data_IF_793756064335
#
_entry.id   IF_793756064335
#
_cell.length_a   1.000
_cell.length_b   1.000
_cell.length_c   1.000
_cell.angle_alpha   90.00
_cell.angle_beta   90.00
_cell.angle_gamma   90.00
#
_symmetry.space_group_name_H-M   'P 1'
#
loop_
_entity.id
_entity.type
_entity.pdbx_description
1 polymer ?
#
# COMPACT_ATOMS: atom_id res chain seq x y z
N UNK A 1 -23.43 -9.48 32.03
CA UNK A 1 -24.19 -9.23 30.75
C UNK A 1 -23.67 -8.20 29.87
N UNK A 2 -24.01 -6.98 30.33
CA UNK A 2 -23.55 -5.72 30.15
C UNK A 2 -22.00 -5.68 29.57
N UNK A 3 -20.95 -5.83 30.17
CA UNK A 3 -19.23 -5.58 29.66
C UNK A 3 -19.15 -6.80 28.81
N UNK A 4 -19.89 -7.64 28.23
CA UNK A 4 -19.96 -8.79 27.16
C UNK A 4 -20.18 -8.04 25.68
N UNK A 5 -21.33 -7.21 25.83
CA UNK A 5 -21.70 -6.43 24.90
C UNK A 5 -20.92 -5.23 24.52
N UNK A 6 -20.18 -4.87 25.64
CA UNK A 6 -19.59 -3.63 25.36
C UNK A 6 -17.64 -4.13 24.80
N UNK A 7 -17.56 -5.45 24.53
CA UNK A 7 -16.95 -5.86 23.99
C UNK A 7 -16.99 -6.39 22.31
N UNK A 8 -18.15 -6.72 22.42
CA UNK A 8 -18.41 -7.31 20.94
C UNK A 8 -18.93 -5.35 20.02
N UNK A 9 -19.35 -4.51 20.95
CA UNK A 9 -19.10 -3.34 19.77
C UNK A 9 -17.35 -2.91 19.90
N UNK A 10 -16.79 -3.25 20.47
CA UNK A 10 -15.40 -2.92 20.01
C UNK A 10 -14.54 -3.02 19.18
N UNK A 11 -15.16 -4.44 18.90
CA UNK A 11 -14.41 -5.50 17.78
C UNK A 11 -15.13 -4.88 15.89
N UNK A 12 -16.32 -4.00 16.31
CA UNK A 12 -16.69 -3.59 15.01
C UNK A 12 -16.62 -2.48 14.40
N UNK A 13 -15.42 -1.71 15.02
CA UNK A 13 -14.96 -0.41 14.76
C UNK A 13 -13.79 -0.80 14.06
N UNK A 14 -12.81 -1.86 14.22
CA UNK A 14 -11.39 -2.06 13.19
C UNK A 14 -12.24 -2.02 11.51
N UNK A 15 -12.97 -1.16 11.32
CA UNK A 15 -13.37 -0.86 9.69
C UNK A 15 -11.73 -0.63 9.05
N UNK A 16 -11.64 -1.72 8.72
CA UNK A 16 -9.99 -1.24 8.19
C UNK A 16 -10.16 -0.42 6.63
N UNK A 17 -9.25 0.89 6.65
CA UNK A 17 -9.12 1.38 5.35
C UNK A 17 -8.44 0.64 4.56
N UNK A 18 -8.85 -0.28 3.74
CA UNK A 18 -7.88 -1.77 3.13
C UNK A 18 -7.72 -1.06 1.73
N UNK A 19 -6.12 -1.27 1.92
CA UNK A 19 -5.27 -1.16 0.54
C UNK A 19 -6.03 -1.86 -0.86
N UNK A 20 -6.74 -1.92 -1.74
CA UNK A 20 -6.78 -3.76 -2.57
C UNK A 20 -5.91 -3.09 -3.62
N UNK A 21 -5.43 -4.44 -4.23
CA UNK A 21 -4.89 -4.33 -5.41
C UNK A 21 -5.87 -4.35 -6.88
N UNK A 22 -5.96 -3.50 -7.56
CA UNK A 22 -6.69 -3.27 -8.78
C UNK A 22 -6.75 -3.55 -9.49
N UNK A 23 -5.62 -3.63 -10.19
CA UNK A 23 -4.86 -4.65 -11.40
C UNK A 23 -3.54 -5.44 -10.44
N UNK A 24 -3.84 -7.08 -11.67
CA UNK A 24 -2.85 -7.75 -11.45
C UNK A 24 -2.30 -8.69 -12.92
N UNK A 25 -1.27 -8.47 -13.34
CA UNK A 25 -1.00 -9.20 -14.39
C UNK A 25 -0.05 -10.21 -14.29
N UNK A 26 0.17 -11.40 -14.43
CA UNK A 26 1.08 -12.88 -14.33
C UNK A 26 1.42 -13.41 -15.56
N UNK A 27 2.27 -13.59 -15.70
CA UNK A 27 2.97 -14.43 -17.13
C UNK A 27 2.29 -15.87 -17.17
N UNK A 28 1.67 -15.89 -17.90
CA UNK A 28 0.83 -17.51 -18.47
C UNK A 28 1.97 -18.40 -17.99
N UNK A 29 3.27 -18.48 -19.10
CA UNK A 29 3.71 -19.63 -19.66
C UNK A 29 4.53 -19.61 -18.18
N UNK A 30 4.88 -19.22 -16.83
CA UNK A 30 5.47 -18.59 -15.72
C UNK A 30 4.63 -20.17 -14.29
N UNK A 31 5.46 -20.89 -14.28
CA UNK A 31 4.99 -21.79 -13.03
C UNK A 31 4.52 -21.30 -11.76
N UNK A 32 6.09 -20.18 -10.89
CA UNK A 32 6.24 -19.66 -10.31
C UNK A 32 7.22 -20.89 -9.77
N UNK A 33 8.20 -20.35 -9.04
CA UNK A 33 9.38 -20.81 -8.53
C UNK A 33 9.40 -20.00 -6.80
N UNK A 34 10.19 -20.99 -6.13
CA UNK A 34 10.40 -20.33 -4.50
C UNK A 34 11.77 -19.37 -5.10
N UNK A 35 12.06 -18.62 -4.60
CA UNK A 35 13.21 -17.67 -5.11
C UNK A 35 14.30 -17.29 -3.43
N UNK A 36 15.71 -17.89 -4.31
CA UNK A 36 16.03 -17.95 -2.99
C UNK A 36 16.80 -16.60 -2.37
N UNK A 37 16.97 -15.55 -3.13
CA UNK A 37 17.02 -14.05 -2.52
C UNK A 37 16.29 -13.24 -3.45
N UNK A 38 15.36 -12.02 -2.75
CA UNK A 38 14.83 -11.01 -3.77
C UNK A 38 15.12 -9.70 -3.20
N UNK A 39 15.94 -9.21 -4.23
CA UNK A 39 16.32 -7.51 -4.43
C UNK A 39 15.10 -7.01 -4.34
N UNK A 40 14.34 -6.05 -3.36
CA UNK A 40 13.63 -5.04 -3.27
C UNK A 40 13.71 -3.61 -3.31
N UNK A 41 13.18 -3.16 -4.66
CA UNK A 41 13.99 -1.86 -4.82
C UNK A 41 12.88 -0.74 -5.12
N UNK A 42 12.95 0.42 -4.11
CA UNK A 42 11.90 1.48 -4.41
C UNK A 42 11.92 2.73 -5.09
N UNK A 43 11.27 3.08 -6.12
CA UNK A 43 11.76 4.22 -6.74
C UNK A 43 10.87 5.23 -5.82
N UNK A 44 12.00 6.35 -5.39
CA UNK A 44 11.68 7.33 -4.20
C UNK A 44 12.41 8.87 -4.61
N UNK A 45 11.86 9.45 -4.58
CA UNK A 45 12.02 10.50 -4.55
C UNK A 45 13.41 11.03 -3.84
N UNK A 46 13.01 10.64 -2.18
CA UNK A 46 13.96 10.92 -1.03
C UNK A 46 14.24 9.36 -0.78
N UNK A 47 15.90 9.11 -0.22
CA UNK A 47 16.00 8.24 0.13
C UNK A 47 15.49 7.59 1.84
N UNK A 48 15.45 8.52 2.58
CA UNK A 48 14.47 7.80 3.54
C UNK A 48 13.09 7.74 3.08
N UNK A 49 12.20 7.84 1.97
CA UNK A 49 10.94 7.03 1.65
C UNK A 49 11.65 5.83 0.79
N UNK A 50 12.81 5.65 0.14
CA UNK A 50 13.38 4.22 -0.39
C UNK A 50 13.58 3.62 0.73
N UNK A 51 14.09 3.80 1.58
CA UNK A 51 14.67 2.85 2.42
C UNK A 51 13.50 2.72 3.36
N UNK A 52 12.60 3.23 3.89
CA UNK A 52 11.67 2.97 4.70
C UNK A 52 10.29 2.10 4.39
N UNK A 53 9.95 2.16 2.64
CA UNK A 53 9.12 1.84 2.01
C UNK A 53 9.66 0.21 1.50
N UNK A 54 11.04 0.15 0.98
CA UNK A 54 12.04 -1.30 0.97
C UNK A 54 12.09 -1.87 2.83
N UNK A 55 12.55 -2.17 3.45
CA UNK A 55 12.17 -2.28 5.00
C UNK A 55 10.86 -3.16 4.95
N UNK A 56 10.10 -2.02 5.18
CA UNK A 56 8.30 -2.29 5.62
C UNK A 56 7.96 -3.58 4.75
N UNK A 57 8.39 -3.16 3.20
CA UNK A 57 8.08 -5.14 2.01
C UNK A 57 9.00 -5.81 2.41
N UNK A 58 10.41 -6.09 2.76
CA UNK A 58 10.92 -6.72 2.94
C UNK A 58 10.49 -7.22 4.83
N UNK A 59 10.20 -6.86 5.80
CA UNK A 59 9.40 -7.12 6.85
C UNK A 59 8.15 -7.88 6.31
N UNK A 60 7.62 -7.58 5.28
CA UNK A 60 6.20 -8.35 4.84
C UNK A 60 6.49 -9.70 4.38
N UNK A 61 7.90 -9.29 3.57
CA UNK A 61 7.95 -10.46 2.69
C UNK A 61 8.64 -11.53 4.07
N UNK A 62 9.47 -11.47 4.82
CA UNK A 62 9.94 -12.39 6.09
C UNK A 62 9.14 -13.42 6.15
N UNK A 63 8.00 -12.50 6.76
CA UNK A 63 6.45 -13.05 7.91
C UNK A 63 5.91 -14.02 6.74
N UNK A 64 6.41 -14.11 5.66
CA UNK A 64 5.85 -15.03 4.42
C UNK A 64 6.93 -15.97 4.24
N UNK A 65 8.23 -16.19 4.93
CA UNK A 65 9.21 -16.98 4.99
C UNK A 65 9.96 -16.79 3.33
N UNK A 66 9.40 -15.48 3.27
CA UNK A 66 10.89 -15.42 1.75
C UNK A 66 12.03 -14.33 2.04
N UNK A 67 12.64 -14.70 1.84
CA UNK A 67 14.07 -14.15 1.83
C UNK A 67 14.30 -13.11 0.82
N UNK A 68 14.82 -11.86 1.43
CA UNK A 68 14.18 -10.51 0.34
C UNK A 68 15.76 -9.70 1.84
N UNK A 69 15.81 -8.92 0.45
CA UNK A 69 16.68 -7.55 1.06
C UNK A 69 16.52 -6.57 -0.01
N UNK A 70 16.27 -5.02 1.40
CA UNK A 70 16.80 -4.15 0.69
C UNK A 70 17.36 -3.60 -0.41
N UNK A 71 17.65 -2.50 -1.39
CA UNK A 71 18.45 -2.51 -2.29
C UNK A 71 19.56 -1.53 -1.86
N UNK A 72 19.64 -1.44 -0.30
CA UNK A 72 20.85 -0.19 0.52
C UNK A 72 21.78 -0.60 0.16
N UNK A 73 22.39 -2.30 0.41
CA UNK A 73 23.09 -2.83 0.39
C UNK A 73 24.07 -3.05 -1.49
N UNK A 74 23.36 -2.53 -2.05
CA UNK A 74 23.72 -3.26 -3.65
C UNK A 74 23.95 -1.72 -4.10
N UNK A 75 22.96 -0.96 -4.14
CA UNK A 75 22.57 0.12 -4.48
C UNK A 75 22.94 1.42 -2.99
N UNK A 76 23.83 1.74 -2.58
CA UNK A 76 24.42 2.76 -1.73
C UNK A 76 23.44 4.37 -1.84
N UNK A 77 23.17 4.77 -0.94
CA UNK A 77 22.54 6.48 -0.76
C UNK A 77 23.11 7.04 -1.69
N UNK A 78 24.77 7.30 -1.67
CA UNK A 78 25.65 8.46 -2.66
C UNK A 78 25.49 7.66 -4.10
N UNK A 79 24.98 7.06 -4.71
CA UNK A 79 24.84 6.46 -5.57
C UNK A 79 23.17 6.29 -6.06
N UNK A 80 23.27 6.93 -6.84
CA UNK A 80 21.71 7.36 -7.70
C UNK A 80 21.54 6.15 -8.94
N UNK A 81 21.06 5.12 -8.44
CA UNK A 81 20.53 4.13 -9.38
C UNK A 81 20.38 4.59 -11.14
N UNK A 82 19.75 5.53 -11.09
CA UNK A 82 19.43 6.58 -12.17
C UNK A 82 20.44 6.66 -13.61
N UNK A 83 21.25 6.91 -12.57
CA UNK A 83 22.82 7.03 -13.09
C UNK A 83 23.62 6.11 -13.31
N UNK A 84 23.16 4.59 -13.30
CA UNK A 84 23.74 3.48 -13.42
C UNK A 84 23.73 3.09 -15.33
N UNK A 85 24.32 2.19 -15.81
CA UNK A 85 24.01 1.69 -16.95
C UNK A 85 23.47 0.37 -16.70
N UNK A 86 22.44 -0.15 -17.63
CA UNK A 86 21.70 -1.69 -17.75
C UNK A 86 22.62 -2.66 -17.53
N UNK A 87 23.57 -2.61 -17.35
CA UNK A 87 24.76 -3.47 -17.98
C UNK A 87 24.91 -3.83 -16.25
N UNK A 88 25.52 -2.47 -15.32
CA UNK A 88 26.03 -2.10 -14.59
C UNK A 88 24.91 -2.52 -13.24
N UNK A 89 23.76 -2.44 -13.34
CA UNK A 89 22.65 -2.79 -12.61
C UNK A 89 22.39 -4.02 -12.87
N UNK A 90 22.51 -4.89 -13.49
CA UNK A 90 22.33 -6.47 -14.09
C UNK A 90 23.79 -6.96 -13.19
N UNK A 91 24.69 -6.47 -13.64
CA UNK A 91 25.95 -7.08 -12.99
C UNK A 91 26.10 -7.21 -11.27
N UNK A 92 25.25 -6.07 -11.15
CA UNK A 92 25.37 -6.11 -9.47
C UNK A 92 24.27 -7.00 -8.63
N UNK A 93 23.20 -6.80 -8.96
CA UNK A 93 22.20 -7.83 -9.17
C UNK A 93 22.59 -9.50 -9.39
N UNK A 94 23.32 -10.07 -10.55
CA UNK A 94 23.81 -11.44 -9.91
C UNK A 94 24.97 -11.35 -9.31
N UNK A 95 25.84 -10.49 -9.09
CA UNK A 95 27.12 -10.63 -8.16
C UNK A 95 26.85 -10.58 -6.62
N UNK A 96 25.46 -10.18 -6.49
CA UNK A 96 24.81 -9.84 -4.84
C UNK A 96 23.93 -11.64 -5.18
N UNK A 97 24.01 -12.40 -5.59
CA UNK A 97 23.19 -13.29 -5.56
C UNK A 97 21.90 -13.72 -6.10
N UNK A 98 20.97 -12.27 -6.05
CA UNK A 98 19.45 -12.31 -5.96
C UNK A 98 18.87 -12.82 -7.82
N UNK A 99 17.95 -13.59 -7.04
CA UNK A 99 17.53 -14.89 -8.38
C UNK A 99 15.83 -13.97 -9.16
N UNK A 100 15.69 -13.19 -7.71
CA UNK A 100 14.40 -12.41 -8.43
C UNK A 100 14.31 -10.72 -8.03
N UNK A 101 14.06 -9.68 -8.41
CA UNK A 101 13.95 -8.37 -8.28
C UNK A 101 12.11 -7.85 -7.97
N UNK A 102 12.20 -7.44 -6.95
CA UNK A 102 10.82 -6.65 -6.75
C UNK A 102 10.83 -5.41 -6.67
N UNK A 103 10.22 -4.55 -7.65
CA UNK A 103 10.72 -3.22 -8.12
C UNK A 103 9.85 -2.43 -7.89
N UNK A 104 9.07 -1.40 -7.09
CA UNK A 104 8.22 -0.47 -6.98
C UNK A 104 7.98 0.74 -7.03
N UNK A 105 7.24 1.70 -7.83
CA UNK A 105 6.97 2.85 -7.76
C UNK A 105 5.93 3.27 -7.62
N UNK A 106 5.84 5.08 -7.38
CA UNK A 106 4.84 5.75 -7.96
C UNK A 106 4.29 6.08 -9.06
N UNK A 107 3.16 5.06 -9.28
CA UNK A 107 3.26 5.46 -10.97
C UNK A 107 2.18 6.71 -11.39
N UNK A 108 1.41 7.02 -10.57
CA UNK A 108 0.46 8.29 -10.57
C UNK A 108 -0.03 9.33 -9.44
N UNK A 109 -0.27 10.36 -9.47
CA UNK A 109 -1.14 10.91 -8.19
C UNK A 109 -2.24 11.77 -8.52
N UNK A 110 -3.69 11.20 -8.06
CA UNK A 110 -4.49 12.39 -8.08
C UNK A 110 -5.03 12.92 -7.16
N UNK A 111 -5.57 14.17 -7.52
CA UNK A 111 -6.47 14.76 -6.51
C UNK A 111 -7.72 14.79 -7.14
N UNK A 112 -8.57 14.58 -6.19
CA UNK A 112 -10.26 15.68 -6.92
C UNK A 112 -10.80 16.28 -5.09
N UNK A 113 -11.52 17.03 -5.81
CA UNK A 113 -12.51 17.65 -4.66
C UNK A 113 -13.40 16.93 -4.94
N UNK A 114 -13.93 16.70 -3.14
CA UNK A 114 -14.58 16.36 -3.23
C UNK A 114 -15.77 17.06 -2.07
N UNK A 115 -17.01 16.51 -2.15
CA UNK A 115 -17.86 17.99 -1.68
C UNK A 115 -18.42 17.13 -0.36
N UNK A 116 -18.70 17.41 1.11
CA UNK A 116 -19.00 16.80 2.45
C UNK A 116 -19.73 17.55 2.85
N UNK A 117 -20.68 17.18 3.50
CA UNK A 117 -21.64 17.98 4.40
C UNK A 117 -23.03 18.35 3.67
N UNK A 118 -23.62 19.77 3.72
CA UNK A 118 -24.82 20.21 3.44
C UNK A 118 -25.87 19.46 3.42
N UNK A 119 -25.60 19.07 4.50
CA UNK A 119 -27.39 18.02 5.02
C UNK A 119 -28.00 19.04 6.00
N UNK A 120 -29.60 18.97 6.15
CA UNK A 120 -30.07 19.30 7.41
C UNK A 120 -30.42 18.21 8.38
N UNK A 121 -30.22 17.96 9.39
CA UNK A 121 -31.06 17.54 10.39
C UNK A 121 -31.85 17.94 11.68
N UNK A 122 -32.65 16.95 12.07
CA UNK A 122 -33.13 17.67 13.47
C UNK A 122 -32.56 17.29 14.29
N UNK A 123 -32.40 17.91 15.59
CA UNK A 123 -31.77 18.37 16.79
C UNK A 123 -32.81 18.21 17.64
N UNK A 124 -32.93 16.97 18.64
CA UNK A 124 -34.20 17.35 19.69
C UNK A 124 -33.47 18.48 21.00
N UNK A 125 -34.60 19.07 21.33
CA UNK A 125 -34.30 20.50 22.16
C UNK A 125 -35.39 20.38 23.57
N UNK A 126 -34.92 20.21 24.59
CA UNK A 126 -35.87 19.76 25.55
C UNK A 126 -36.14 21.30 26.12
N UNK A 127 -37.10 22.01 26.48
CA UNK A 127 -37.50 23.19 27.01
C UNK A 127 -38.85 22.93 27.63
N UNK A 128 -38.82 23.73 28.86
CA UNK A 128 -39.92 23.65 29.78
C UNK A 128 -41.02 25.15 29.30
N UNK A 129 -41.81 24.55 29.33
CA UNK A 129 -43.41 25.35 29.49
C UNK A 129 -44.11 24.70 30.55
N UNK A 130 -44.41 25.95 31.23
CA UNK A 130 -45.15 25.80 32.70
C UNK A 130 -44.62 25.36 33.70
N UNK A 131 -45.02 23.94 33.95
CA UNK A 131 -44.51 23.24 35.03
C UNK A 131 -44.12 21.63 34.30
N UNK A 132 -44.39 21.55 32.55
CA UNK A 132 -43.87 20.21 32.09
C UNK A 132 -42.92 20.46 31.46
N UNK A 133 -41.76 19.35 31.55
CA UNK A 133 -40.62 19.11 30.63
C UNK A 133 -41.33 18.75 28.96
N UNK A 134 -41.07 19.42 27.86
CA UNK A 134 -41.39 18.81 26.75
C UNK A 134 -40.01 18.78 25.70
N UNK A 135 -40.03 17.80 25.03
CA UNK A 135 -39.24 18.03 23.49
C UNK A 135 -39.80 18.06 22.59
N UNK A 136 -38.86 19.08 21.91
CA UNK A 136 -38.95 19.71 20.49
C UNK A 136 -38.03 19.39 19.92
N UNK A 137 -37.96 19.73 18.14
CA UNK A 137 -36.99 19.76 17.57
C UNK A 137 -36.43 20.85 16.90
N UNK A 138 -35.42 21.01 16.72
CA UNK A 138 -34.93 22.23 16.07
C UNK A 138 -34.10 22.03 14.76
N UNK A 139 -34.68 22.52 13.68
CA UNK A 139 -33.96 22.63 12.20
C UNK A 139 -32.23 22.87 12.37
N UNK A 140 -31.38 21.85 11.90
CA UNK A 140 -29.83 22.48 12.12
C UNK A 140 -29.24 22.06 10.42
N UNK A 141 -28.98 23.11 9.89
CA UNK A 141 -28.24 22.91 8.64
C UNK A 141 -26.46 23.07 9.27
N UNK A 142 -25.99 21.42 8.37
CA UNK A 142 -24.71 21.28 8.20
C UNK A 142 -24.07 22.17 7.30
N UNK A 143 -22.89 23.01 7.12
CA UNK A 143 -22.37 23.76 5.90
C UNK A 143 -21.74 22.81 5.29
N UNK A 144 -21.65 22.80 3.41
CA UNK A 144 -20.84 22.61 2.99
C UNK A 144 -19.83 22.72 2.90
N UNK A 145 -18.84 21.96 3.17
CA UNK A 145 -17.37 21.90 2.92
C UNK A 145 -16.84 21.36 1.76
N UNK A 146 -15.61 21.79 0.89
CA UNK A 146 -14.86 20.71 -0.02
C UNK A 146 -13.47 20.55 0.79
N UNK A 147 -13.18 19.28 0.14
CA UNK A 147 -12.27 19.08 0.37
C UNK A 147 -11.27 18.41 -0.07
N UNK A 148 -9.88 18.41 -1.06
CA UNK A 148 -8.99 17.34 -1.37
C UNK A 148 -8.60 16.38 -1.21
N UNK A 149 -9.32 15.10 -1.79
CA UNK A 149 -8.78 14.19 -1.96
C UNK A 149 -7.43 13.25 -2.56
N UNK A 150 -6.46 13.08 -1.65
CA UNK A 150 -5.14 12.42 -2.61
C UNK A 150 -5.34 10.96 -2.51
N UNK A 151 -5.34 10.69 -4.36
CA UNK A 151 -5.23 9.12 -4.39
C UNK A 151 -3.87 8.69 -4.87
N UNK A 152 -2.58 7.82 -4.41
CA UNK A 152 -1.81 7.15 -5.37
C UNK A 152 -2.11 6.48 -5.48
N UNK A 153 -1.41 6.00 -6.74
CA UNK A 153 -1.20 4.90 -7.80
C UNK A 153 -0.20 4.19 -7.73
N UNK A 154 0.24 2.95 -7.03
CA UNK A 154 1.26 2.69 -7.09
C UNK A 154 1.52 0.95 -7.74
N UNK A 155 2.73 0.79 -8.39
CA UNK A 155 2.93 0.04 -9.02
C UNK A 155 3.91 -1.20 -8.43
N UNK A 156 3.59 -2.44 -8.19
CA UNK A 156 5.00 -4.09 -8.23
C UNK A 156 5.07 -4.51 -9.58
N UNK A 157 6.59 -4.66 -9.47
CA UNK A 157 6.66 -5.81 -10.95
C UNK A 157 7.82 -6.42 -9.76
N UNK A 158 7.92 -7.84 -10.73
CA UNK A 158 8.61 -9.12 -10.00
C UNK A 158 9.22 -9.38 -11.09
N UNK A 159 10.70 -9.28 -11.48
CA UNK A 159 11.55 -10.06 -12.38
C UNK A 159 11.86 -11.17 -12.07
N UNK A 160 12.01 -11.77 -12.53
CA UNK A 160 12.77 -13.08 -12.54
C UNK A 160 14.14 -13.08 -13.00
N UNK A 161 15.57 -13.12 -12.33
CA UNK A 161 16.82 -12.67 -13.30
C UNK A 161 17.60 -13.95 -14.04
N UNK A 162 16.94 -15.42 -13.39
CA UNK A 162 17.03 -16.19 -14.31
C UNK A 162 17.26 -16.48 -15.63
N UNK A 163 15.97 -15.80 -16.44
CA UNK A 163 15.43 -15.51 -17.94
C UNK A 163 16.37 -14.42 -18.19
N UNK A 164 17.46 -14.81 -18.93
CA UNK A 164 18.37 -13.88 -19.49
C UNK A 164 17.89 -12.61 -19.96
N UNK A 165 18.13 -11.80 -19.22
CA UNK A 165 18.19 -9.94 -19.51
C UNK A 165 17.44 -9.65 -20.67
N UNK A 166 16.22 -10.07 -21.08
CA UNK A 166 14.99 -9.44 -22.12
C UNK A 166 14.01 -8.65 -21.38
N UNK A 167 13.37 -7.94 -21.83
CA UNK A 167 11.76 -7.57 -21.39
C UNK A 167 10.82 -8.68 -20.64
N UNK A 168 11.27 -9.71 -21.24
CA UNK A 168 10.17 -10.84 -20.58
C UNK A 168 10.68 -11.74 -19.72
N UNK A 169 11.67 -10.54 -18.80
CA UNK A 169 11.78 -11.21 -16.99
C UNK A 169 10.73 -10.72 -16.17
N UNK A 170 9.82 -10.02 -16.40
CA UNK A 170 8.82 -9.77 -15.57
C UNK A 170 7.90 -10.85 -15.63
N UNK A 171 7.39 -11.70 -14.52
CA UNK A 171 6.77 -12.63 -14.14
C UNK A 171 5.47 -12.19 -13.48
N UNK A 172 5.44 -10.76 -12.52
CA UNK A 172 4.08 -10.38 -12.65
C UNK A 172 4.36 -9.30 -11.98
N UNK A 173 3.00 -8.31 -12.26
CA UNK A 173 2.58 -6.65 -12.01
C UNK A 173 1.33 -6.62 -11.52
N UNK A 174 1.57 -5.47 -10.22
CA UNK A 174 0.26 -5.16 -9.90
C UNK A 174 0.12 -3.51 -9.39
N UNK A 175 -0.71 -2.98 -9.47
CA UNK A 175 -0.96 -2.16 -9.10
C UNK A 175 -2.31 -1.47 -8.00
N UNK A 176 -2.01 -0.68 -7.46
CA UNK A 176 -3.00 -0.28 -5.55
C UNK A 176 -3.23 1.17 -5.82
N UNK A 177 -4.31 1.37 -5.59
CA UNK A 177 -4.62 3.01 -4.99
C UNK A 177 -4.52 3.04 -3.54
N UNK A 178 -4.05 3.84 -3.02
CA UNK A 178 -4.31 4.50 -1.65
C UNK A 178 -4.38 5.81 -1.54
N UNK A 179 -5.85 5.83 -0.90
CA UNK A 179 -6.57 6.98 -0.94
C UNK A 179 -6.35 7.52 0.74
N UNK A 180 -5.99 9.16 0.58
CA UNK A 180 -6.04 9.95 1.55
C UNK A 180 -5.14 9.11 3.00
N UNK A 181 -3.83 9.19 2.89
CA UNK A 181 -2.91 8.18 3.66
C UNK A 181 -2.96 9.21 4.92
N UNK A 182 -2.86 8.22 6.11
CA UNK A 182 -2.47 9.40 7.29
C UNK A 182 -0.90 9.86 7.57
N UNK A 183 0.05 8.78 6.58
CA UNK A 183 1.25 8.98 7.06
C UNK A 183 1.94 8.35 5.89
N UNK A 184 3.13 8.78 4.99
CA UNK A 184 3.85 7.60 4.29
C UNK A 184 4.16 6.32 5.24
N UNK A 185 4.51 6.37 5.60
CA UNK A 185 4.62 4.67 6.92
C UNK A 185 3.37 3.97 6.91
N UNK A 186 2.36 4.92 7.25
CA UNK A 186 0.99 3.91 7.47
C UNK A 186 0.69 3.58 5.71
N UNK A 187 0.73 4.55 4.69
CA UNK A 187 0.55 3.92 3.26
C UNK A 187 1.65 3.03 3.08
N UNK A 188 2.80 2.74 3.06
CA UNK A 188 3.56 1.80 3.05
C UNK A 188 3.29 0.51 3.69
N UNK A 189 3.08 0.34 5.10
CA UNK A 189 2.98 -0.86 5.85
C UNK A 189 1.78 -1.29 5.04
N UNK A 190 0.28 -0.12 4.54
CA UNK A 190 -0.84 -1.09 3.97
C UNK A 190 -0.73 -1.90 2.52
N UNK A 191 0.00 -0.78 1.68
CA UNK A 191 0.37 -1.22 0.40
C UNK A 191 1.07 -2.70 0.62
N UNK A 192 2.16 -2.67 1.13
CA UNK A 192 3.29 -3.83 1.47
C UNK A 192 2.42 -5.23 2.01
N UNK A 193 1.62 -5.14 2.92
CA UNK A 193 0.92 -6.34 3.44
C UNK A 193 -0.41 -6.79 2.37
N UNK A 194 -0.85 -5.74 1.66
CA UNK A 194 -1.73 -6.41 0.34
C UNK A 194 -0.71 -6.38 -1.09
N UNK A 195 0.44 -5.90 -1.09
CA UNK A 195 1.76 -6.13 -2.36
C UNK A 195 1.71 -7.87 -1.97
N UNK A 196 2.59 -8.12 -0.86
CA UNK A 196 2.93 -9.15 -0.35
C UNK A 196 1.73 -10.59 -0.26
N UNK A 197 0.68 -10.58 0.05
CA UNK A 197 -0.80 -11.35 -0.37
C UNK A 197 -1.19 -11.67 -1.54
N UNK A 198 -1.33 -10.51 -2.44
CA UNK A 198 -1.46 -10.67 -3.74
C UNK A 198 -0.66 -11.72 -4.43
N UNK A 199 0.74 -10.92 -4.64
CA UNK A 199 1.69 -12.14 -5.01
C UNK A 199 2.05 -13.04 -4.57
N UNK A 200 1.51 -13.47 -3.31
CA UNK A 200 2.00 -15.19 -3.10
C UNK A 200 0.53 -15.68 -3.46
N UNK A 201 -0.62 -14.99 -3.49
CA UNK A 201 -1.64 -15.23 -4.61
C UNK A 201 -1.91 -15.88 -5.70
N UNK A 202 -1.42 -15.48 -6.31
CA UNK A 202 -0.96 -15.30 -7.68
C UNK A 202 0.22 -16.72 -8.33
N UNK A 203 0.65 -17.29 -7.27
CA UNK A 203 0.94 -18.40 -7.32
C UNK A 203 3.00 -18.56 -8.35
N UNK A 204 3.04 -16.81 -8.30
CA UNK A 204 4.52 -16.81 -9.12
C UNK A 204 5.56 -16.83 -8.18
N UNK A 205 5.50 -16.25 -6.55
CA UNK A 205 6.47 -16.84 -5.66
C UNK A 205 5.71 -17.98 -4.77
N UNK A 206 6.35 -19.04 -4.18
CA UNK A 206 6.45 -20.27 -3.78
C UNK A 206 7.40 -20.03 -2.29
N UNK A 207 6.37 -20.66 -1.18
CA UNK A 207 7.12 -20.25 -0.03
C UNK A 207 8.37 -21.61 0.61
#
# INVERSE_FOLDING_TARGET
MKIRILFIVAILFLGACTSTMKYTWSKVDYEGKKFNKILVIVISSTEQGRLTAEDIIVKYLAKEDINSTNSFTTFPPDEKIENLSEEEIEKRILDGGYDGVLVTKLADANSREIREGGGTYYQPVTYRYRRSIRTGYMHMYEPEYYRQELTYVIESQLFNVEDEAKKESVVWSGQSEVTDPVSFESASEKYSKTLVKTLIKSGKIIN
#
